data_IF_143928178934
#
_entry.id   IF_143928178934
#
_cell.length_a   1.000
_cell.length_b   1.000
_cell.length_c   1.000
_cell.angle_alpha   90.00
_cell.angle_beta   90.00
_cell.angle_gamma   90.00
#
_symmetry.space_group_name_H-M   'P 1'
#
loop_
_entity.id
_entity.type
_entity.pdbx_description
1 polymer ?
#
# COMPACT_ATOMS: atom_id res chain seq x y z
N UNK A 1 -13.35 1.29 -29.58
CA UNK A 1 -12.96 0.31 -28.47
C UNK A 1 -12.90 1.09 -27.57
N UNK A 2 -13.62 1.93 -26.59
CA UNK A 2 -13.48 2.67 -25.02
C UNK A 2 -12.46 1.45 -24.24
N UNK A 3 -11.44 1.68 -24.04
CA UNK A 3 -10.46 1.42 -22.58
C UNK A 3 -11.65 1.86 -21.45
N UNK A 4 -12.35 0.73 -21.34
CA UNK A 4 -12.93 0.57 -19.49
C UNK A 4 -11.81 0.82 -18.97
N UNK A 5 -11.85 1.81 -17.70
CA UNK A 5 -11.34 2.33 -17.16
C UNK A 5 -11.61 1.52 -16.01
N UNK A 6 -10.90 0.88 -15.61
CA UNK A 6 -11.09 -0.04 -14.42
C UNK A 6 -11.40 0.65 -13.49
N UNK A 7 -13.09 0.81 -12.80
CA UNK A 7 -13.36 1.63 -11.68
C UNK A 7 -12.67 1.36 -10.31
N UNK A 8 -11.06 1.60 -10.31
CA UNK A 8 -10.77 2.37 -9.14
C UNK A 8 -11.27 3.51 -8.37
N UNK A 9 -12.85 3.08 -8.01
CA UNK A 9 -13.81 3.50 -7.39
C UNK A 9 -12.95 3.53 -6.04
N UNK A 10 -13.02 4.88 -4.78
CA UNK A 10 -12.06 4.98 -3.56
C UNK A 10 -12.53 3.73 -3.11
N UNK A 11 -11.62 3.03 -2.39
CA UNK A 11 -12.49 1.97 -1.21
C UNK A 11 -13.71 2.67 -1.04
N UNK A 12 -14.65 2.16 -1.30
CA UNK A 12 -15.96 2.43 -0.59
C UNK A 12 -16.24 1.93 0.70
N UNK A 13 -15.34 1.86 1.40
CA UNK A 13 -14.93 0.78 3.11
C UNK A 13 -14.54 2.75 3.87
N UNK A 14 -14.30 3.94 2.81
CA UNK A 14 -13.54 5.00 3.73
C UNK A 14 -14.54 6.09 3.76
N UNK A 15 -14.97 6.56 4.88
CA UNK A 15 -16.00 7.56 5.15
C UNK A 15 -15.80 8.67 6.52
N UNK A 16 -16.26 10.18 6.04
CA UNK A 16 -15.75 11.08 7.07
C UNK A 16 -16.95 11.92 7.13
N UNK A 17 -17.32 12.09 7.86
CA UNK A 17 -18.77 12.58 8.18
C UNK A 17 -19.23 14.20 6.75
N UNK A 18 -18.18 15.18 6.66
CA UNK A 18 -18.32 16.04 6.11
C UNK A 18 -17.72 16.20 4.71
N UNK A 19 -17.41 15.00 3.90
CA UNK A 19 -16.63 14.54 3.00
C UNK A 19 -17.37 13.78 1.82
N UNK A 20 -17.87 13.90 0.61
CA UNK A 20 -18.38 13.26 -0.50
C UNK A 20 -17.29 12.25 -0.92
N UNK A 21 -18.03 11.43 -2.18
CA UNK A 21 -17.13 10.46 -2.74
C UNK A 21 -15.73 10.90 -3.48
N UNK A 22 -16.02 12.12 -4.25
CA UNK A 22 -15.25 12.69 -4.87
C UNK A 22 -14.18 13.17 -4.23
N UNK A 23 -13.94 13.90 -3.56
CA UNK A 23 -12.93 14.30 -2.29
C UNK A 23 -12.31 13.03 -1.62
N UNK A 24 -12.95 12.04 -0.70
CA UNK A 24 -12.82 10.48 -0.30
C UNK A 24 -11.63 10.02 -1.73
N UNK A 25 -12.10 10.16 -2.96
CA UNK A 25 -11.14 9.53 -3.85
C UNK A 25 -9.94 10.12 -3.81
N UNK A 26 -9.61 11.30 -4.01
CA UNK A 26 -8.87 12.65 -4.38
C UNK A 26 -7.54 12.45 -2.98
N UNK A 27 -8.28 11.95 -2.04
CA UNK A 27 -7.44 11.89 -0.89
C UNK A 27 -7.34 10.66 -0.88
N UNK A 28 -7.46 9.38 -0.78
CA UNK A 28 -7.34 8.21 -0.97
C UNK A 28 -5.83 8.12 -1.93
N UNK A 29 -5.97 8.76 -2.89
CA UNK A 29 -4.86 8.80 -4.01
C UNK A 29 -3.56 9.65 -3.65
N UNK A 30 -4.04 10.47 -2.52
CA UNK A 30 -2.57 11.41 -2.49
C UNK A 30 -2.15 10.30 -0.90
N UNK A 31 -2.62 9.65 -0.72
CA UNK A 31 -2.72 8.99 0.84
C UNK A 31 -1.73 7.70 0.25
N UNK A 32 -2.19 6.75 -0.67
CA UNK A 32 -1.42 6.26 -1.63
C UNK A 32 -0.28 6.29 -2.56
N UNK A 33 -0.07 7.83 -2.67
CA UNK A 33 0.81 8.20 -3.55
C UNK A 33 2.21 8.81 -2.32
N UNK A 34 1.99 9.28 -1.13
CA UNK A 34 2.50 9.42 -0.15
C UNK A 34 3.36 8.32 0.22
N UNK A 35 2.11 7.28 0.97
CA UNK A 35 2.30 6.08 1.20
C UNK A 35 3.56 5.30 0.44
N UNK A 36 3.68 5.14 -1.06
CA UNK A 36 4.73 4.75 -1.42
C UNK A 36 5.89 5.55 -1.45
N UNK A 37 5.84 6.77 -1.22
CA UNK A 37 7.06 7.84 -0.96
C UNK A 37 7.84 7.10 0.17
N UNK A 38 6.88 7.05 0.99
CA UNK A 38 7.75 6.95 2.30
C UNK A 38 8.00 5.28 2.27
N UNK A 39 7.10 4.59 2.21
CA UNK A 39 7.45 3.18 1.44
C UNK A 39 9.04 2.86 0.96
N UNK A 40 9.30 3.71 -0.42
CA UNK A 40 10.69 3.79 -0.79
C UNK A 40 11.42 4.47 -0.42
N UNK A 41 11.09 5.09 0.22
CA UNK A 41 12.43 5.81 1.54
C UNK A 41 13.43 4.97 2.48
N UNK A 42 12.01 4.20 2.67
CA UNK A 42 12.06 2.98 3.83
C UNK A 42 12.34 2.15 3.40
N UNK A 43 12.57 1.44 1.93
CA UNK A 43 12.83 0.69 1.66
C UNK A 43 14.20 0.71 0.21
N UNK A 44 14.48 2.22 0.01
CA UNK A 44 15.20 2.75 -0.70
C UNK A 44 16.57 1.83 -0.34
N UNK A 45 17.09 2.02 0.83
CA UNK A 45 18.27 1.08 1.00
C UNK A 45 18.63 -0.45 2.22
N UNK A 46 16.98 -1.06 2.20
CA UNK A 46 16.63 -2.04 3.37
C UNK A 46 16.02 -3.10 2.60
N UNK A 47 17.11 -4.24 3.27
CA UNK A 47 18.48 -3.81 4.31
C UNK A 47 19.02 -5.32 3.74
N UNK A 48 20.05 -5.74 4.90
CA UNK A 48 21.63 -5.67 4.31
C UNK A 48 21.58 -7.38 3.56
N UNK A 49 20.52 -8.06 3.09
CA UNK A 49 21.18 -9.46 2.67
C UNK A 49 20.70 -9.47 1.10
N UNK A 50 22.31 -9.57 0.41
CA UNK A 50 22.36 -9.97 -1.24
C UNK A 50 21.67 -11.03 -1.21
N UNK A 51 21.28 -12.00 -0.11
CA UNK A 51 21.03 -13.20 -0.29
C UNK A 51 20.03 -13.15 0.57
N UNK A 52 18.83 -14.12 0.24
CA UNK A 52 17.68 -14.52 1.38
C UNK A 52 18.00 -15.24 2.90
N UNK A 53 17.67 -14.56 3.76
CA UNK A 53 17.93 -14.96 5.09
C UNK A 53 17.43 -16.88 5.37
N UNK A 54 18.20 -17.77 5.25
CA UNK A 54 17.88 -18.91 5.06
C UNK A 54 16.91 -19.07 6.22
N UNK A 55 15.60 -19.45 6.07
CA UNK A 55 14.23 -19.65 7.14
C UNK A 55 14.44 -21.42 7.16
N UNK A 56 14.15 -21.59 8.12
CA UNK A 56 14.33 -23.24 8.54
C UNK A 56 15.37 -24.22 7.47
N UNK A 57 16.32 -24.00 7.38
CA UNK A 57 17.00 -24.58 6.62
C UNK A 57 17.04 -24.42 4.95
N UNK A 58 15.98 -23.93 4.60
CA UNK A 58 15.82 -23.75 3.36
C UNK A 58 16.80 -22.40 3.03
N UNK A 59 17.11 -22.23 1.76
CA UNK A 59 17.89 -20.60 0.98
C UNK A 59 16.49 -20.81 -0.21
N UNK A 60 15.59 -19.69 -0.09
CA UNK A 60 14.86 -19.75 -1.24
C UNK A 60 15.60 -18.89 -2.23
N UNK A 61 14.91 -19.31 -3.43
CA UNK A 61 15.75 -18.87 -4.70
C UNK A 61 15.96 -17.43 -5.03
N UNK A 62 16.22 -16.84 -5.70
CA UNK A 62 16.52 -14.90 -5.71
C UNK A 62 15.25 -14.47 -5.94
N UNK A 63 14.33 -15.24 -7.03
CA UNK A 63 12.85 -15.12 -7.39
C UNK A 63 12.06 -14.97 -6.44
N UNK A 64 11.60 -15.89 -5.07
CA UNK A 64 10.97 -16.01 -4.50
C UNK A 64 10.75 -15.05 -3.21
N UNK A 65 12.56 -14.98 -3.09
CA UNK A 65 12.69 -13.67 -2.43
C UNK A 65 12.24 -12.15 -2.50
N UNK A 66 12.23 -11.99 -4.13
CA UNK A 66 12.25 -10.76 -4.36
C UNK A 66 10.69 -10.76 -4.54
N UNK A 67 9.67 -12.12 -5.02
CA UNK A 67 8.55 -12.06 -4.67
C UNK A 67 7.99 -11.21 -3.50
N UNK A 68 8.61 -12.31 -2.09
CA UNK A 68 7.67 -11.73 -0.93
C UNK A 68 8.33 -10.30 -0.78
N UNK A 69 9.45 -9.86 -0.69
CA UNK A 69 9.63 -8.17 -0.54
C UNK A 69 9.01 -7.96 -1.38
N UNK A 70 8.50 -8.04 -2.26
CA UNK A 70 7.38 -7.07 -3.04
C UNK A 70 6.20 -7.21 -2.24
N UNK A 71 6.02 -8.25 -2.32
CA UNK A 71 4.95 -8.58 -1.18
C UNK A 71 4.62 -7.82 -0.13
N UNK A 72 5.67 -7.37 0.46
CA UNK A 72 5.87 -6.94 2.61
C UNK A 72 6.03 -5.49 1.94
N UNK A 73 6.73 -5.01 0.72
CA UNK A 73 6.45 -4.16 1.20
C UNK A 73 5.18 -2.97 0.19
N UNK A 74 4.09 -4.25 -0.80
CA UNK A 74 2.66 -3.62 -0.68
C UNK A 74 2.24 -3.70 0.41
N UNK A 75 2.63 -4.72 1.42
CA UNK A 75 1.21 -4.55 2.70
C UNK A 75 2.04 -3.60 3.80
N UNK A 76 3.13 -2.46 3.43
CA UNK A 76 3.01 -1.53 3.95
C UNK A 76 3.20 -0.27 3.79
N UNK A 77 2.96 -0.65 2.31
CA UNK A 77 2.14 1.35 1.62
C UNK A 77 0.66 0.41 1.77
N UNK A 78 0.55 -0.25 2.08
CA UNK A 78 -1.21 -0.29 2.09
C UNK A 78 -1.46 0.30 3.65
N UNK A 79 -0.55 -0.15 4.70
CA UNK A 79 -0.75 0.23 5.94
C UNK A 79 -0.27 1.66 6.22
N UNK A 80 0.49 2.17 5.67
CA UNK A 80 0.66 3.59 5.34
C UNK A 80 -0.22 4.50 5.18
N UNK A 81 -1.04 3.40 3.85
CA UNK A 81 -2.04 4.71 3.04
C UNK A 81 -3.24 4.43 4.05
N UNK A 82 -3.59 3.47 4.87
CA UNK A 82 -5.10 3.01 5.79
C UNK A 82 -4.23 4.30 6.86
N UNK A 83 -3.44 4.84 7.23
CA UNK A 83 -2.68 5.46 8.58
C UNK A 83 -3.17 6.65 8.03
N UNK A 84 -2.42 7.37 6.72
CA UNK A 84 -2.87 8.65 6.83
C UNK A 84 -4.42 8.98 6.41
N UNK A 85 -4.89 8.15 5.91
CA UNK A 85 -6.83 8.14 5.94
C UNK A 85 -7.23 8.51 7.31
N UNK A 86 -6.69 7.63 8.18
CA UNK A 86 -6.92 7.78 9.78
C UNK A 86 -6.73 9.41 10.21
N UNK A 87 -5.93 9.57 9.82
CA UNK A 87 -5.11 10.63 10.71
C UNK A 87 -5.89 11.93 9.75
N UNK A 88 -6.26 12.03 8.92
CA UNK A 88 -7.10 12.69 7.63
C UNK A 88 -8.79 12.84 8.62
N UNK A 89 -8.90 11.92 9.23
CA UNK A 89 -10.44 11.41 10.27
C UNK A 89 -11.46 10.84 9.69
N UNK A 90 -10.81 9.56 8.48
CA UNK A 90 -11.68 9.04 8.39
C UNK A 90 -11.64 7.30 8.76
N UNK A 91 -12.91 6.96 8.91
CA UNK A 91 -13.02 5.99 9.36
C UNK A 91 -13.27 5.29 8.44
N UNK A 92 -12.78 3.23 8.58
CA UNK A 92 -13.23 2.04 7.59
C UNK A 92 -14.56 1.64 7.89
N UNK A 93 -15.65 1.86 7.00
CA UNK A 93 -16.75 1.22 7.52
C UNK A 93 -16.54 -0.19 7.60
N UNK A 94 -16.93 -0.96 8.62
CA UNK A 94 -16.80 -2.82 8.49
C UNK A 94 -18.08 -3.26 7.67
N UNK A 95 -17.39 -3.59 6.86
CA UNK A 95 -18.17 -4.43 5.43
C UNK A 95 -18.89 -5.31 6.06
#
# INVERSE_FOLDING_TARGET
MILGAAACGPPGSWQRADTGSAATAADWTQCKQAAKEEADRLYVFSFPFPYPPSWAGRQPSYLEWQQRFAAFKSQEESRLADTCMREKGYARTAS
#
